data_IF_581928336800
#
_entry.id   IF_581928336800
#
_cell.length_a   1.000
_cell.length_b   1.000
_cell.length_c   1.000
_cell.angle_alpha   90.00
_cell.angle_beta   90.00
_cell.angle_gamma   90.00
#
_symmetry.space_group_name_H-M   'P 1'
#
loop_
_entity.id
_entity.type
_entity.pdbx_description
1 polymer ?
#
# COMPACT_ATOMS: atom_id res chain seq x y z
N UNK A 1 11.36 -28.39 17.58
CA UNK A 1 11.29 -27.63 16.06
C UNK A 1 9.21 -28.05 15.98
N UNK A 2 8.85 -27.21 15.04
CA UNK A 2 7.72 -27.61 14.91
C UNK A 2 7.81 -27.66 13.56
N UNK A 3 7.18 -28.26 12.82
CA UNK A 3 7.24 -28.48 11.02
C UNK A 3 6.02 -27.43 10.64
N UNK A 4 6.31 -27.26 9.92
CA UNK A 4 5.26 -26.25 8.97
C UNK A 4 5.02 -25.69 7.71
N UNK A 5 4.13 -26.27 6.76
CA UNK A 5 4.39 -26.62 5.31
C UNK A 5 4.94 -25.29 4.80
N UNK A 6 4.09 -24.57 4.86
CA UNK A 6 4.17 -22.78 4.38
C UNK A 6 3.52 -21.96 5.97
N UNK A 7 4.87 -20.97 5.53
CA UNK A 7 5.10 -19.83 7.06
C UNK A 7 5.15 -18.90 6.29
N UNK A 8 4.23 -17.97 6.34
CA UNK A 8 4.17 -16.42 6.02
C UNK A 8 4.70 -15.78 7.74
N UNK A 9 5.68 -14.98 6.91
CA UNK A 9 6.34 -13.94 8.37
C UNK A 9 5.44 -12.51 8.03
N UNK A 10 4.48 -12.31 9.07
CA UNK A 10 3.67 -10.65 9.03
C UNK A 10 2.34 -11.13 8.87
N UNK A 11 1.70 -10.10 9.62
CA UNK A 11 -0.18 -10.56 9.50
C UNK A 11 -0.59 -9.23 8.69
N UNK A 12 -0.07 -8.71 8.57
CA UNK A 12 -0.70 -7.10 7.52
C UNK A 12 -1.60 -7.66 6.29
N UNK A 13 -2.24 -6.60 5.47
CA UNK A 13 -2.57 -6.81 4.37
C UNK A 13 -2.30 -8.21 3.52
N UNK A 14 -1.40 -7.61 2.94
CA UNK A 14 -0.37 -8.79 2.30
C UNK A 14 -0.08 -10.08 2.87
N UNK A 15 0.41 -10.43 3.81
CA UNK A 15 0.48 -11.69 3.99
C UNK A 15 -1.33 -12.30 4.78
N UNK A 16 -1.92 -11.45 5.17
CA UNK A 16 -3.40 -12.49 5.41
C UNK A 16 -4.25 -12.98 3.59
N UNK A 17 -3.55 -11.61 2.56
CA UNK A 17 -4.69 -11.88 1.60
C UNK A 17 -3.61 -13.32 1.03
N UNK A 18 -2.40 -13.48 0.66
CA UNK A 18 -1.35 -14.74 0.53
C UNK A 18 -1.85 -15.89 0.94
N UNK A 19 -1.88 -15.44 2.41
CA UNK A 19 -2.82 -17.04 3.16
C UNK A 19 -4.19 -17.50 3.02
N UNK A 20 -5.14 -16.75 2.70
CA UNK A 20 -6.33 -16.97 2.02
C UNK A 20 -6.24 -17.37 0.42
N UNK A 21 -5.35 -16.60 -0.39
CA UNK A 21 -5.09 -17.02 -1.51
C UNK A 21 -4.75 -18.39 -1.45
N UNK A 22 -3.21 -19.12 -1.18
CA UNK A 22 -2.31 -20.54 -1.04
C UNK A 22 -3.78 -21.32 -0.26
N UNK A 23 -4.45 -20.86 0.93
CA UNK A 23 -5.15 -21.83 1.15
C UNK A 23 -6.52 -22.36 0.57
N UNK A 24 -7.27 -21.35 -0.26
CA UNK A 24 -8.22 -21.70 -1.18
C UNK A 24 -7.31 -22.32 -2.60
N UNK A 25 -6.38 -22.61 -2.95
CA UNK A 25 -5.44 -23.24 -3.53
C UNK A 25 -5.11 -24.54 -3.19
N UNK A 26 -5.85 -24.82 -1.85
CA UNK A 26 -5.47 -26.08 -1.05
C UNK A 26 -4.14 -26.16 -0.62
N UNK A 27 -3.25 -25.04 0.13
CA UNK A 27 -2.37 -25.58 0.95
C UNK A 27 -2.88 -25.12 2.26
N UNK A 28 -1.94 -25.91 3.04
CA UNK A 28 -1.79 -25.64 4.66
C UNK A 28 -0.78 -24.31 5.17
N UNK A 29 -1.43 -23.50 5.43
CA UNK A 29 -0.82 -22.39 5.61
C UNK A 29 -0.89 -21.53 7.02
N UNK A 30 0.26 -21.09 7.31
CA UNK A 30 0.41 -20.73 8.91
C UNK A 30 1.25 -19.13 8.65
N UNK A 31 0.62 -18.08 8.96
CA UNK A 31 0.98 -16.84 9.09
C UNK A 31 1.26 -16.39 10.67
N UNK A 32 1.95 -16.00 10.95
CA UNK A 32 2.59 -15.56 11.99
C UNK A 32 3.21 -13.93 11.98
N UNK A 33 2.54 -13.25 13.12
CA UNK A 33 2.52 -11.35 13.21
C UNK A 33 3.57 -11.79 14.43
N UNK A 34 4.12 -10.81 14.81
CA UNK A 34 5.08 -9.76 15.67
C UNK A 34 3.82 -9.32 16.80
N UNK A 35 2.67 -8.44 16.71
CA UNK A 35 2.49 -8.08 17.30
C UNK A 35 1.46 -8.88 17.88
N UNK A 36 1.04 -8.54 19.66
CA UNK A 36 -0.03 -9.19 20.54
C UNK A 36 -1.54 -9.31 20.08
N UNK A 37 -1.97 -8.31 18.69
CA UNK A 37 -2.82 -8.58 18.08
C UNK A 37 -2.89 -8.39 16.55
N UNK A 38 -3.39 -8.98 15.76
CA UNK A 38 -3.82 -8.52 14.10
C UNK A 38 -4.33 -7.54 14.01
N UNK A 39 -3.60 -6.40 14.35
CA UNK A 39 -4.18 -5.05 14.00
C UNK A 39 -3.33 -4.06 12.97
N UNK A 40 -4.41 -3.29 12.50
CA UNK A 40 -3.46 -2.35 11.39
C UNK A 40 -3.65 -0.76 12.21
N UNK A 41 -2.56 -0.28 12.40
CA UNK A 41 -2.74 1.29 12.55
C UNK A 41 -2.26 2.37 11.20
N UNK A 42 -3.66 2.78 11.18
CA UNK A 42 -3.61 3.91 9.66
C UNK A 42 -5.00 4.49 9.50
N UNK A 43 -5.22 5.17 8.76
CA UNK A 43 -6.38 5.56 8.21
C UNK A 43 -7.07 5.28 7.18
N UNK A 44 -7.17 6.14 5.89
CA UNK A 44 -7.70 5.50 5.07
C UNK A 44 -7.05 4.23 3.97
N UNK A 45 -7.51 4.13 3.41
CA UNK A 45 -6.65 2.89 1.91
C UNK A 45 -7.73 3.14 1.00
N UNK A 46 -6.69 3.06 0.01
CA UNK A 46 -7.42 2.83 -1.42
C UNK A 46 -6.77 2.01 -2.38
N UNK A 47 -8.41 1.34 -3.01
CA UNK A 47 -8.51 0.12 -4.15
C UNK A 47 -8.49 0.45 -4.92
N UNK A 48 -7.74 -0.18 -5.56
CA UNK A 48 -7.98 -0.01 -7.44
C UNK A 48 -8.76 -1.68 -8.03
N UNK A 49 -9.19 -1.37 -9.11
CA UNK A 49 -9.54 -2.28 -10.09
C UNK A 49 -8.84 -3.53 -9.60
N UNK A 50 -7.60 -3.39 -9.89
CA UNK A 50 -6.32 -4.05 -9.80
C UNK A 50 -6.17 -5.55 -8.48
N UNK A 51 -6.56 -4.69 -7.40
CA UNK A 51 -6.05 -5.39 -6.27
C UNK A 51 -8.16 -5.95 -5.98
N UNK A 52 -8.84 -4.93 -6.52
CA UNK A 52 -10.44 -5.32 -6.27
C UNK A 52 -11.04 -6.79 -6.68
N UNK A 53 -10.66 -6.86 -7.94
CA UNK A 53 -10.42 -8.04 -8.35
C UNK A 53 -10.10 -9.43 -7.92
N UNK A 54 -8.63 -9.13 -7.04
CA UNK A 54 -8.28 -10.33 -6.23
C UNK A 54 -9.41 -10.30 -5.20
N UNK A 55 -9.68 -9.54 -4.53
CA UNK A 55 -10.55 -9.53 -3.57
C UNK A 55 -11.91 -10.62 -3.34
N UNK A 56 -12.18 -10.13 -4.81
CA UNK A 56 -13.56 -10.61 -5.28
C UNK A 56 -13.27 -11.96 -5.52
N UNK A 57 -12.31 -12.26 -5.98
CA UNK A 57 -11.55 -14.21 -5.91
C UNK A 57 -11.35 -14.21 -4.61
N UNK A 58 -11.31 -14.18 -4.06
CA UNK A 58 -11.16 -14.43 -2.87
C UNK A 58 -12.23 -14.50 -2.26
N UNK A 59 -13.13 -14.16 -2.32
CA UNK A 59 -14.51 -13.84 -1.71
C UNK A 59 -14.76 -13.20 -0.38
N UNK A 60 -14.16 -11.94 -0.64
CA UNK A 60 -14.38 -11.03 0.41
C UNK A 60 -14.74 -10.16 -0.06
N UNK A 61 -15.32 -10.13 -1.12
CA UNK A 61 -16.22 -8.13 -1.73
C UNK A 61 -17.21 -7.81 -1.15
N UNK A 62 -18.08 -8.97 -0.84
CA UNK A 62 -19.16 -8.61 -0.28
C UNK A 62 -18.92 -7.72 1.52
N UNK A 63 -18.41 -8.45 1.89
CA UNK A 63 -18.15 -7.60 3.03
C UNK A 63 -17.31 -6.45 3.48
N UNK A 64 -16.73 -6.23 2.37
CA UNK A 64 -15.09 -5.00 1.78
C UNK A 64 -16.72 -4.29 1.57
N UNK A 65 -18.03 -4.32 0.56
CA UNK A 65 -18.95 -3.33 0.00
C UNK A 65 -19.64 -3.04 1.33
N UNK A 66 -19.95 -3.65 2.42
CA UNK A 66 -20.58 -3.30 4.26
C UNK A 66 -19.96 -2.01 4.30
N UNK A 67 -18.18 -1.88 4.36
CA UNK A 67 -17.76 -0.98 4.90
C UNK A 67 -16.69 0.08 3.82
N UNK A 68 -16.94 -0.11 2.77
CA UNK A 68 -15.73 0.49 2.08
C UNK A 68 -16.96 1.93 1.65
N UNK A 69 -16.13 2.39 0.19
CA UNK A 69 -16.93 3.98 -0.25
C UNK A 69 -16.41 3.53 -1.82
N UNK A 70 -17.28 3.88 -2.41
CA UNK A 70 -16.82 3.88 -3.71
C UNK A 70 -16.75 5.32 -4.04
N UNK A 71 -15.54 6.08 -4.30
CA UNK A 71 -16.28 7.32 -5.30
C UNK A 71 -16.24 7.34 -6.44
N UNK A 72 -16.98 8.55 -7.18
CA UNK A 72 -17.53 8.99 -7.90
C UNK A 72 -16.48 9.23 -9.21
N UNK A 73 -15.32 9.99 -8.44
CA UNK A 73 -14.46 10.47 -9.11
C UNK A 73 -12.93 10.52 -8.10
N UNK A 74 -12.12 10.73 -8.92
CA UNK A 74 -10.53 11.33 -8.49
C UNK A 74 -10.49 12.66 -8.89
N UNK A 75 -10.63 13.40 -8.19
CA UNK A 75 -10.53 15.03 -8.16
C UNK A 75 -9.32 15.66 -7.86
N UNK A 76 -8.25 16.55 -8.87
CA UNK A 76 -7.31 16.81 -8.80
C UNK A 76 -7.27 18.53 -8.49
N UNK A 77 -7.06 19.13 -7.73
CA UNK A 77 -7.34 20.53 -7.72
C UNK A 77 -5.78 20.96 -7.09
N UNK A 78 -5.37 22.46 -7.51
CA UNK A 78 -4.47 23.08 -7.25
C UNK A 78 -4.68 23.64 -5.73
N UNK A 79 -3.35 23.44 -5.24
CA UNK A 79 -3.37 23.46 -3.36
C UNK A 79 -3.62 24.85 -2.82
N UNK A 80 -3.05 25.46 -3.86
CA UNK A 80 -2.83 27.50 -3.81
C UNK A 80 -4.06 27.92 -4.52
N UNK A 81 -4.65 27.26 -5.00
CA UNK A 81 -5.12 28.77 -5.77
C UNK A 81 -7.06 27.81 -5.69
N UNK A 82 -6.78 26.41 -5.45
CA UNK A 82 -8.27 26.52 -5.13
C UNK A 82 -8.88 25.83 -6.64
N UNK A 83 -7.97 26.15 -7.96
CA UNK A 83 -8.22 25.68 -9.26
C UNK A 83 -8.78 24.11 -9.52
N UNK A 84 -9.58 23.87 -10.04
CA UNK A 84 -9.55 22.35 -10.41
C UNK A 84 -8.79 22.00 -11.60
N UNK A 85 -7.96 20.70 -12.11
CA UNK A 85 -6.98 20.74 -12.51
C UNK A 85 -7.46 19.58 -14.12
N UNK A 86 -7.92 18.55 -12.87
CA UNK A 86 -8.74 17.18 -13.54
C UNK A 86 -9.25 16.19 -12.37
N UNK A 87 -9.95 15.62 -13.67
CA UNK A 87 -10.69 14.41 -13.23
C UNK A 87 -10.86 13.48 -13.43
N UNK A 88 -10.78 12.23 -12.88
CA UNK A 88 -10.80 10.95 -13.34
C UNK A 88 -12.04 10.38 -12.61
N UNK A 89 -13.46 10.37 -13.76
CA UNK A 89 -14.55 9.37 -13.53
C UNK A 89 -14.14 8.28 -12.76
N UNK A 90 -14.71 7.62 -11.98
CA UNK A 90 -14.92 5.85 -11.68
C UNK A 90 -16.37 5.64 -12.25
N UNK A 91 -17.01 5.93 -13.00
CA UNK A 91 -18.06 5.47 -13.20
C UNK A 91 -18.38 4.33 -13.95
N UNK A 92 -19.80 3.85 -15.13
CA UNK A 92 -19.73 3.05 -15.73
C UNK A 92 -18.57 2.42 -16.49
N UNK A 93 -18.37 3.56 -17.22
CA UNK A 93 -16.98 2.96 -18.08
C UNK A 93 -15.65 2.83 -18.04
N UNK A 94 -15.68 2.96 -16.54
CA UNK A 94 -14.02 2.64 -15.63
C UNK A 94 -13.88 1.25 -15.44
N UNK A 95 -15.69 1.02 -14.83
CA UNK A 95 -15.74 -0.95 -14.30
C UNK A 95 -15.84 -1.32 -15.54
N UNK A 96 -16.58 -0.73 -16.50
CA UNK A 96 -16.71 -1.79 -17.82
C UNK A 96 -15.23 -1.74 -18.14
N UNK A 97 -14.14 -0.90 -18.54
CA UNK A 97 -12.95 -1.13 -18.94
C UNK A 97 -12.02 -1.96 -17.93
N UNK A 98 -11.85 -2.10 -16.59
CA UNK A 98 -11.31 -2.62 -15.59
C UNK A 98 -12.01 -3.78 -15.08
N UNK A 99 -13.12 -4.25 -14.99
CA UNK A 99 -13.92 -5.21 -14.00
C UNK A 99 -14.37 -5.12 -13.19
N UNK A 100 -14.04 -3.69 -12.31
CA UNK A 100 -14.31 -3.62 -10.80
C UNK A 100 -14.19 -2.41 -10.64
N UNK A 101 -14.74 -1.52 -9.61
CA UNK A 101 -14.29 -0.55 -9.19
C UNK A 101 -13.31 -0.07 -8.50
N UNK A 102 -12.94 1.18 -8.50
CA UNK A 102 -12.21 1.94 -7.15
C UNK A 102 -12.63 2.00 -6.10
N UNK A 103 -12.52 1.52 -4.48
CA UNK A 103 -12.69 1.79 -3.19
C UNK A 103 -11.92 2.09 -2.53
N UNK A 104 -12.15 2.66 -1.53
CA UNK A 104 -11.85 3.45 -0.42
C UNK A 104 -12.23 3.09 1.13
N UNK A 105 -10.83 3.10 1.33
CA UNK A 105 -11.82 2.19 3.08
C UNK A 105 -10.94 2.42 4.11
N UNK A 106 -11.52 2.12 5.45
CA UNK A 106 -10.35 2.06 6.40
C UNK A 106 -9.64 1.03 6.59
N UNK A 107 -8.30 1.03 6.73
CA UNK A 107 -7.12 -0.17 6.87
C UNK A 107 -7.14 -1.30 7.80
N UNK A 108 -7.97 -0.66 8.43
CA UNK A 108 -8.05 -1.55 10.02
C UNK A 108 -9.43 -2.73 9.27
N UNK A 109 -10.38 -1.79 8.67
CA UNK A 109 -11.74 -2.26 8.39
C UNK A 109 -11.67 -3.89 6.92
N UNK A 110 -10.24 -3.32 6.35
CA UNK A 110 -9.87 -4.10 5.19
C UNK A 110 -9.34 -5.35 5.85
N UNK A 111 -8.11 -5.41 6.88
CA UNK A 111 -7.59 -6.53 7.71
C UNK A 111 -8.77 -6.98 8.10
N UNK A 112 -9.37 -6.37 8.93
CA UNK A 112 -10.61 -7.55 9.79
C UNK A 112 -11.40 -8.06 9.03
N UNK A 113 -11.56 -7.64 7.81
CA UNK A 113 -12.08 -8.35 6.78
C UNK A 113 -11.49 -9.63 6.24
N UNK A 114 -10.33 -9.48 5.64
CA UNK A 114 -9.08 -10.43 5.64
C UNK A 114 -9.24 -11.42 6.68
N UNK A 115 -8.49 -11.05 7.90
CA UNK A 115 -8.62 -12.00 8.90
C UNK A 115 -9.89 -12.91 9.27
N UNK A 116 -11.22 -12.17 9.13
CA UNK A 116 -11.92 -13.25 9.40
C UNK A 116 -12.42 -14.28 8.45
N UNK A 117 -11.83 -14.01 7.39
CA UNK A 117 -12.33 -15.28 6.05
C UNK A 117 -11.01 -16.31 6.56
N UNK A 118 -9.80 -15.53 6.78
CA UNK A 118 -8.68 -16.04 7.02
C UNK A 118 -9.14 -17.48 8.78
N UNK A 119 -9.69 -17.21 9.48
CA UNK A 119 -10.05 -17.28 10.25
C UNK A 119 -11.18 -18.86 10.64
N UNK A 120 -12.17 -18.25 9.20
CA UNK A 120 -12.90 -19.33 8.52
C UNK A 120 -12.39 -20.37 8.00
N UNK A 121 -10.89 -20.23 7.55
CA UNK A 121 -10.79 -21.11 6.33
C UNK A 121 -9.93 -22.19 7.03
N UNK A 122 -10.06 -23.24 7.14
CA UNK A 122 -10.13 -25.00 8.06
C UNK A 122 -8.43 -25.62 7.61
N UNK A 123 -7.20 -24.55 6.79
CA UNK A 123 -6.28 -24.52 5.85
C UNK A 123 -4.96 -23.20 6.59
N UNK A 124 -5.95 -22.28 7.37
CA UNK A 124 -4.94 -21.24 8.37
C UNK A 124 -4.62 -21.79 9.05
N UNK A 125 -3.61 -21.22 9.91
CA UNK A 125 -3.26 -20.78 10.93
C UNK A 125 -2.61 -19.89 11.39
N UNK A 126 -3.32 -19.36 12.28
CA UNK A 126 -2.86 -18.32 12.55
C UNK A 126 -2.20 -17.91 14.12
N UNK A 127 -0.86 -17.41 14.28
CA UNK A 127 -0.11 -16.93 15.18
C UNK A 127 0.17 -15.61 15.55
N UNK A 128 0.00 -15.03 16.74
CA UNK A 128 0.57 -13.47 16.89
C UNK A 128 1.01 -13.79 18.17
N UNK A 129 2.04 -12.89 18.45
CA UNK A 129 3.19 -12.61 19.40
C UNK A 129 4.51 -13.50 18.95
N UNK A 130 4.94 -13.38 17.52
CA UNK A 130 5.95 -14.26 16.95
C UNK A 130 6.58 -13.40 16.04
N UNK A 131 7.91 -12.92 17.17
CA UNK A 131 8.66 -11.64 16.88
C UNK A 131 10.01 -12.77 16.15
N UNK A 132 10.23 -12.72 14.65
CA UNK A 132 11.00 -13.44 14.00
C UNK A 132 12.23 -13.09 14.76
N UNK A 133 13.56 -13.26 15.61
CA UNK A 133 14.95 -13.03 15.41
C UNK A 133 16.14 -13.33 14.60
N UNK A 134 16.02 -14.68 13.84
CA UNK A 134 16.91 -15.19 13.25
C UNK A 134 15.97 -16.40 11.93
N UNK A 135 16.36 -16.14 10.76
CA UNK A 135 15.95 -16.91 9.50
C UNK A 135 17.73 -17.58 8.95
N UNK A 136 17.38 -18.99 9.29
CA UNK A 136 18.62 -20.07 8.96
C UNK A 136 18.13 -20.85 7.01
N UNK A 137 18.98 -20.83 6.10
CA UNK A 137 17.97 -20.79 5.28
C UNK A 137 18.82 -22.27 4.55
N UNK A 138 18.62 -23.44 4.64
CA UNK A 138 18.84 -24.79 4.33
C UNK A 138 18.31 -25.51 2.66
N UNK A 139 19.09 -25.85 1.94
CA UNK A 139 19.02 -26.86 0.97
C UNK A 139 17.71 -27.12 0.33
N UNK A 140 16.82 -27.54 1.63
CA UNK A 140 15.38 -28.18 1.41
C UNK A 140 14.40 -27.63 2.15
N UNK A 141 14.83 -26.75 3.19
CA UNK A 141 14.34 -26.28 4.01
C UNK A 141 14.29 -24.43 4.62
N UNK A 142 13.27 -23.93 5.27
CA UNK A 142 14.02 -23.02 6.11
C UNK A 142 13.52 -22.91 7.30
N UNK A 143 14.46 -22.61 8.53
CA UNK A 143 14.56 -22.66 9.98
C UNK A 143 13.67 -20.98 10.81
N UNK A 144 12.96 -20.98 11.00
CA UNK A 144 12.66 -19.38 12.00
C UNK A 144 12.72 -19.65 13.14
N UNK A 145 13.75 -18.51 13.60
CA UNK A 145 13.67 -18.71 15.17
C UNK A 145 12.52 -17.53 15.51
N UNK A 146 12.25 -17.80 16.78
CA UNK A 146 11.61 -16.67 17.64
C UNK A 146 12.24 -16.21 19.06
N UNK A 147 11.37 -15.17 19.34
CA UNK A 147 12.03 -14.67 20.48
C UNK A 147 11.97 -15.10 21.94
N UNK A 148 10.67 -16.08 21.84
CA UNK A 148 10.50 -16.79 22.90
C UNK A 148 11.79 -17.92 22.89
N UNK A 149 12.30 -18.13 21.94
CA UNK A 149 12.97 -19.21 21.49
C UNK A 149 12.65 -20.64 21.12
N UNK A 150 10.93 -20.71 20.84
CA UNK A 150 10.59 -21.78 20.09
C UNK A 150 11.16 -21.22 18.49
N UNK A 151 11.18 -22.26 17.60
CA UNK A 151 11.58 -22.79 16.40
C UNK A 151 10.76 -23.12 15.27
N UNK A 152 10.90 -22.99 14.40
CA UNK A 152 9.58 -23.59 13.14
C UNK A 152 10.68 -23.80 12.05
N UNK A 153 10.36 -25.26 11.35
CA UNK A 153 11.41 -25.64 9.96
C UNK A 153 9.58 -25.32 8.92
N UNK A 154 10.30 -24.30 8.07
CA UNK A 154 9.28 -24.99 7.00
C UNK A 154 9.77 -25.26 5.77
N UNK A 155 8.68 -25.93 4.63
CA UNK A 155 9.22 -26.42 3.07
C UNK A 155 9.22 -25.14 2.29
N UNK A 156 8.25 -24.14 2.58
CA UNK A 156 8.47 -22.65 1.92
C UNK A 156 7.97 -21.73 3.07
N UNK A 157 9.04 -20.56 2.92
CA UNK A 157 8.59 -19.31 3.83
C UNK A 157 8.67 -17.88 2.80
N UNK A 158 7.58 -17.24 3.30
CA UNK A 158 7.49 -15.96 2.43
C UNK A 158 7.54 -15.00 3.47
N UNK A 159 8.31 -14.22 3.15
CA UNK A 159 8.94 -12.75 4.12
C UNK A 159 7.06 -11.64 3.41
N UNK A 160 6.33 -11.32 3.97
CA UNK A 160 5.76 -10.39 4.08
C UNK A 160 5.70 -9.38 5.31
N UNK A 161 7.09 -9.00 6.01
CA UNK A 161 7.37 -8.38 6.90
C UNK A 161 7.70 -6.75 6.78
N UNK A 162 7.29 -6.01 5.71
CA UNK A 162 7.06 -4.61 5.47
C UNK A 162 8.09 -4.46 4.79
N UNK A 163 8.57 -2.64 5.46
CA UNK A 163 9.45 -2.05 5.01
C UNK A 163 11.22 -2.49 5.16
N UNK A 164 10.36 -2.68 6.84
CA UNK A 164 11.64 -3.02 7.49
C UNK A 164 12.29 -4.65 7.80
N UNK A 165 11.40 -5.62 6.79
CA UNK A 165 11.85 -6.87 6.16
C UNK A 165 13.59 -7.18 7.07
N UNK A 166 12.90 -8.43 7.86
CA UNK A 166 14.33 -9.25 8.23
C UNK A 166 14.69 -10.28 7.29
N UNK A 167 13.53 -10.94 6.77
CA UNK A 167 13.42 -12.00 5.73
C UNK A 167 14.29 -11.17 4.33
N UNK A 168 14.13 -9.86 4.09
CA UNK A 168 14.61 -8.87 3.50
C UNK A 168 16.44 -9.20 3.45
N UNK A 169 16.65 -9.06 4.41
CA UNK A 169 17.90 -9.28 4.99
C UNK A 169 19.29 -10.45 4.41
N UNK A 170 18.69 -11.38 4.39
CA UNK A 170 19.00 -12.60 3.85
C UNK A 170 19.30 -12.71 2.16
N UNK A 171 18.74 -11.62 1.66
CA UNK A 171 18.73 -11.63 -0.34
C UNK A 171 19.40 -9.92 -0.58
N UNK A 172 19.26 -9.02 0.44
CA UNK A 172 20.20 -7.55 0.22
C UNK A 172 20.31 -7.09 0.79
N UNK A 173 21.41 -5.82 1.51
CA UNK A 173 21.81 -5.44 2.67
C UNK A 173 21.12 -3.87 2.51
N UNK A 174 20.74 -3.51 1.32
CA UNK A 174 20.21 -2.09 0.65
C UNK A 174 19.31 -1.31 2.08
N UNK A 175 19.14 -0.35 2.12
CA UNK A 175 18.30 0.49 3.47
C UNK A 175 17.24 1.17 2.36
N UNK A 176 16.12 1.48 3.29
CA UNK A 176 15.06 2.46 3.13
C UNK A 176 15.60 3.94 2.51
N UNK A 177 14.89 4.43 1.50
CA UNK A 177 15.49 6.11 1.19
C UNK A 177 14.40 6.96 1.12
N UNK A 178 14.50 7.99 1.68
CA UNK A 178 13.61 9.01 2.04
C UNK A 178 14.06 10.10 0.73
N UNK A 179 12.66 11.01 0.23
CA UNK A 179 12.96 11.62 -0.41
C UNK A 179 12.32 13.34 0.68
N UNK A 180 13.03 13.11 1.56
CA UNK A 180 12.67 14.42 2.63
C UNK A 180 10.87 13.94 2.98
N UNK A 181 9.86 13.75 2.30
CA UNK A 181 8.88 13.88 2.51
C UNK A 181 8.24 13.04 3.90
N UNK A 182 7.41 13.88 4.51
CA UNK A 182 6.74 13.73 5.55
C UNK A 182 5.01 13.44 5.29
N UNK A 183 4.36 12.44 5.38
CA UNK A 183 2.96 12.52 6.37
C UNK A 183 2.46 12.68 7.59
N UNK A 184 1.31 13.45 7.77
CA UNK A 184 0.38 13.64 8.43
C UNK A 184 -1.15 12.77 7.89
N UNK A 185 -1.43 11.89 9.31
CA UNK A 185 -2.60 11.47 8.52
C UNK A 185 -3.57 11.62 9.82
N UNK A 186 -4.85 11.73 9.35
CA UNK A 186 -6.13 11.66 10.04
C UNK A 186 -7.54 11.02 9.50
N UNK A 187 -8.01 10.40 10.63
CA UNK A 187 -9.47 10.25 10.17
C UNK A 187 -10.28 10.94 10.95
N UNK A 188 -11.38 11.76 10.86
CA UNK A 188 -12.28 12.71 11.98
C UNK A 188 -13.80 12.13 11.42
N UNK A 189 -14.97 12.04 12.53
CA UNK A 189 -15.97 12.30 11.98
C UNK A 189 -17.01 13.03 11.15
N UNK A 190 -17.41 12.62 10.39
CA UNK A 190 -17.89 13.76 9.03
C UNK A 190 -18.66 14.77 9.94
N UNK A 191 -19.11 14.73 11.11
CA UNK A 191 -20.59 16.01 11.58
C UNK A 191 -19.37 16.34 12.46
N UNK A 192 -18.01 16.15 12.29
CA UNK A 192 -16.66 17.28 12.99
C UNK A 192 -16.25 18.28 11.80
N UNK A 193 -16.44 17.76 10.53
CA UNK A 193 -15.66 18.72 9.74
C UNK A 193 -16.89 19.26 9.21
N UNK A 194 -15.86 21.22 9.55
CA UNK A 194 -16.56 22.27 9.26
C UNK A 194 -16.75 22.62 7.96
N UNK A 195 -15.79 22.24 7.20
CA UNK A 195 -15.71 22.65 5.94
C UNK A 195 -16.60 21.62 4.84
N UNK A 196 -16.84 22.78 3.44
CA UNK A 196 -17.92 21.98 2.43
C UNK A 196 -16.43 20.91 1.99
N UNK A 197 -17.14 19.51 2.09
CA UNK A 197 -16.36 18.33 1.53
C UNK A 197 -17.59 17.73 0.92
N UNK A 198 -16.81 17.09 -0.58
CA UNK A 198 -17.30 16.18 -1.37
C UNK A 198 -17.14 15.00 -0.70
N UNK A 199 -18.63 14.32 -0.48
CA UNK A 199 -19.13 13.07 -0.22
C UNK A 199 -18.42 11.46 -1.21
N UNK A 200 -18.98 12.18 -2.18
CA UNK A 200 -18.57 11.10 -3.14
C UNK A 200 -17.47 11.48 -4.01
N UNK A 201 -16.77 11.87 -3.48
CA UNK A 201 -15.21 12.06 -4.54
C UNK A 201 -14.05 12.08 -4.05
N UNK A 202 -13.09 11.39 -4.15
CA UNK A 202 -11.73 11.36 -3.67
C UNK A 202 -10.62 12.90 -4.69
N UNK A 203 -10.45 13.67 -3.44
CA UNK A 203 -9.44 15.24 -3.73
C UNK A 203 -8.61 15.06 -3.87
N UNK A 204 -7.80 15.19 -4.36
CA UNK A 204 -6.27 15.50 -4.13
C UNK A 204 -5.76 16.93 -4.08
N UNK A 205 -5.50 17.63 -3.20
CA UNK A 205 -4.73 19.15 -3.88
C UNK A 205 -3.65 19.06 -3.73
N UNK A 206 -2.51 19.67 -5.11
CA UNK A 206 -1.42 19.48 -5.50
C UNK A 206 -0.74 20.64 -5.12
N UNK A 207 0.26 20.96 -4.93
CA UNK A 207 1.13 22.09 -4.99
C UNK A 207 2.61 21.84 -4.57
N UNK A 208 3.90 22.93 -4.90
CA UNK A 208 5.00 23.05 -4.46
C UNK A 208 5.55 22.14 -3.53
N UNK A 209 5.91 20.80 -3.33
CA UNK A 209 6.76 20.28 -2.32
C UNK A 209 5.72 19.80 -1.24
N UNK A 210 4.37 19.86 -1.60
CA UNK A 210 3.10 19.22 -0.96
C UNK A 210 1.96 18.90 -1.42
N UNK A 211 1.37 18.06 -0.94
CA UNK A 211 -0.70 17.76 -1.86
C UNK A 211 -1.03 17.26 -0.26
N UNK A 212 -2.46 17.55 -0.34
CA UNK A 212 -3.40 17.25 0.31
C UNK A 212 -3.91 15.86 -0.28
N UNK A 213 -4.03 14.32 0.23
CA UNK A 213 -5.79 14.32 -0.08
C UNK A 213 -6.41 13.80 0.57
N UNK A 214 -7.97 13.67 0.46
CA UNK A 214 -9.10 13.75 1.22
C UNK A 214 -9.92 12.39 0.47
N UNK A 215 -10.64 11.85 1.64
CA UNK A 215 -11.51 10.89 0.63
C UNK A 215 -12.50 10.49 1.98
N UNK A 216 -13.57 9.69 1.85
CA UNK A 216 -14.68 9.64 2.84
C UNK A 216 -14.35 7.90 3.07
N UNK A 217 -14.60 7.45 4.41
CA UNK A 217 -13.89 5.83 4.28
C UNK A 217 -15.25 5.79 5.36
N UNK A 218 -15.47 4.19 5.98
CA UNK A 218 -16.81 3.68 6.67
C UNK A 218 -18.32 4.37 6.34
N UNK A 219 -18.26 3.95 4.87
CA UNK A 219 -19.41 3.90 4.62
C UNK A 219 -20.13 5.47 4.59
N UNK A 220 -18.74 6.64 4.22
CA UNK A 220 -19.02 8.20 4.92
C UNK A 220 -18.91 8.63 5.84
N UNK A 221 -18.66 7.66 7.75
CA UNK A 221 -19.09 8.22 8.42
C UNK A 221 -17.09 8.57 8.88
N UNK A 222 -16.66 8.68 8.07
CA UNK A 222 -15.25 9.25 8.73
C UNK A 222 -14.76 9.83 7.62
N UNK A 223 -14.15 10.89 7.44
CA UNK A 223 -13.43 11.84 6.50
C UNK A 223 -12.12 11.94 6.42
N UNK A 224 -10.84 10.78 5.68
CA UNK A 224 -10.11 10.75 5.88
C UNK A 224 -8.93 11.82 5.26
N UNK A 225 -7.68 12.27 5.48
CA UNK A 225 -6.85 13.38 5.05
C UNK A 225 -5.58 13.08 5.46
N UNK A 226 -4.64 13.25 4.32
CA UNK A 226 -3.35 12.64 4.56
C UNK A 226 -2.47 13.54 3.57
N UNK A 227 -1.70 14.52 4.70
CA UNK A 227 -1.42 15.71 4.25
C UNK A 227 -0.08 15.59 4.03
N UNK A 228 0.90 15.35 3.03
CA UNK A 228 2.52 15.34 2.45
C UNK A 228 3.07 16.36 2.26
N UNK A 229 4.35 16.52 2.82
CA UNK A 229 5.08 18.17 2.36
C UNK A 229 6.30 17.26 2.55
N UNK A 230 7.24 17.93 1.77
CA UNK A 230 8.92 18.18 2.22
C UNK A 230 9.44 18.57 3.40
N UNK A 231 10.06 18.19 4.35
CA UNK A 231 10.17 18.61 5.37
C UNK A 231 11.59 19.65 4.81
N UNK A 232 11.82 21.02 5.39
CA UNK A 232 12.85 22.03 4.78
C UNK A 232 14.15 21.54 6.39
N UNK A 233 13.82 20.78 7.49
CA UNK A 233 14.97 20.95 8.28
C UNK A 233 15.43 19.16 8.17
N UNK A 234 15.17 18.44 6.91
CA UNK A 234 15.46 17.22 7.20
C UNK A 234 16.79 17.44 6.16
N UNK A 235 18.10 16.59 7.20
CA UNK A 235 19.49 16.18 6.95
C UNK A 235 20.04 14.36 6.75
N UNK A 236 20.81 14.25 6.18
CA UNK A 236 21.00 12.56 6.45
C UNK A 236 21.15 12.42 7.96
N UNK A 237 22.36 13.16 8.36
CA UNK A 237 22.37 13.39 9.99
C UNK A 237 21.61 13.29 11.31
N UNK A 238 20.02 13.61 10.69
CA UNK A 238 19.28 13.39 11.84
C UNK A 238 17.90 12.92 10.87
N UNK A 239 18.35 12.08 10.01
CA UNK A 239 16.66 11.10 8.92
C UNK A 239 16.06 10.24 10.10
N UNK A 240 16.77 9.65 11.44
CA UNK A 240 15.94 8.80 12.40
C UNK A 240 15.86 10.15 13.44
N UNK A 241 16.17 10.98 13.42
CA UNK A 241 15.39 11.19 14.93
C UNK A 241 14.24 12.31 14.74
N UNK A 242 13.71 12.78 15.97
CA UNK A 242 12.40 13.44 16.21
C UNK A 242 12.83 14.87 15.71
N UNK A 243 13.90 15.28 15.32
CA UNK A 243 14.12 16.25 14.28
C UNK A 243 13.52 16.89 13.00
N UNK A 244 12.77 16.49 12.16
CA UNK A 244 12.53 17.14 11.08
C UNK A 244 10.74 16.75 11.16
N UNK A 245 10.48 17.05 10.04
CA UNK A 245 8.99 16.53 9.81
C UNK A 245 7.89 17.50 10.65
N UNK A 246 8.25 18.06 11.61
CA UNK A 246 7.15 18.36 12.67
C UNK A 246 5.95 18.98 12.61
N UNK A 247 5.26 19.57 13.08
CA UNK A 247 4.14 20.07 13.16
C UNK A 247 4.42 21.75 12.89
N UNK A 248 5.57 22.21 13.14
CA UNK A 248 5.62 23.77 12.60
C UNK A 248 5.81 23.75 11.27
N UNK A 249 6.54 22.45 10.49
CA UNK A 249 7.12 22.61 9.69
C UNK A 249 5.66 22.52 8.59
N UNK A 250 5.18 21.17 9.13
CA UNK A 250 3.33 21.01 8.61
C UNK A 250 2.70 22.39 8.42
N UNK A 251 2.48 23.44 8.99
CA UNK A 251 1.96 24.37 9.32
C UNK A 251 2.62 25.51 8.09
N UNK A 252 4.04 25.63 8.27
CA UNK A 252 4.44 26.19 7.16
C UNK A 252 4.74 25.88 5.82
N UNK A 253 4.55 24.84 5.53
CA UNK A 253 4.40 24.04 4.14
C UNK A 253 3.06 24.41 3.29
N UNK A 254 1.92 24.45 4.65
CA UNK A 254 0.64 24.80 3.91
C UNK A 254 0.43 25.98 3.95
N UNK A 255 1.18 27.04 4.31
CA UNK A 255 0.58 28.56 4.77
C UNK A 255 0.35 29.17 3.38
N UNK A 256 0.96 29.29 2.54
CA UNK A 256 0.15 29.66 1.42
C UNK A 256 -0.83 28.96 0.16
N UNK A 257 -1.81 27.98 0.95
CA UNK A 257 -2.27 27.12 0.32
C UNK A 257 -3.63 27.95 0.57
N UNK A 258 -4.49 27.52 -0.39
CA UNK A 258 -5.92 28.30 -0.27
C UNK A 258 -6.64 27.73 1.00
N UNK A 259 -8.15 28.74 1.29
CA UNK A 259 -8.73 28.63 2.43
C UNK A 259 -8.74 26.93 2.73
N UNK A 260 -9.68 26.63 1.89
CA UNK A 260 -9.91 24.84 2.26
C UNK A 260 -8.87 23.99 2.48
N UNK A 261 -7.48 23.87 1.98
CA UNK A 261 -6.73 23.02 2.55
C UNK A 261 -5.88 23.72 4.09
N UNK A 262 -6.08 24.93 3.93
CA UNK A 262 -5.39 25.66 5.22
C UNK A 262 -6.35 25.16 6.44
N UNK A 263 -7.42 25.11 6.50
CA UNK A 263 -8.38 25.06 7.46
C UNK A 263 -8.43 23.64 7.49
N UNK A 264 -8.20 22.21 6.40
CA UNK A 264 -8.29 21.18 6.18
C UNK A 264 -6.61 20.75 7.52
N UNK A 265 -5.85 21.27 7.18
CA UNK A 265 -4.55 21.09 7.79
C UNK A 265 -4.34 21.03 8.82
N UNK A 266 -5.01 22.65 9.89
CA UNK A 266 -5.63 22.63 10.99
C UNK A 266 -6.25 21.32 11.75
N UNK A 267 -6.76 20.46 11.23
CA UNK A 267 -8.11 19.85 11.70
C UNK A 267 -6.94 17.92 12.08
N UNK A 268 -5.80 18.33 11.67
CA UNK A 268 -4.47 16.80 11.68
C UNK A 268 -4.42 16.87 13.43
N UNK A 269 -4.68 15.52 13.70
CA UNK A 269 -3.58 15.41 15.50
C UNK A 269 -2.16 15.39 14.76
N UNK A 270 -1.19 15.90 15.01
CA UNK A 270 0.15 16.36 15.14
C UNK A 270 0.54 15.45 16.24
N UNK A 271 0.14 14.57 16.52
CA UNK A 271 1.34 13.68 17.82
C UNK A 271 2.13 12.45 16.88
N UNK A 272 1.62 12.64 15.86
CA UNK A 272 2.61 11.33 15.15
C UNK A 272 2.46 11.48 13.50
N UNK A 273 3.64 11.75 12.78
CA UNK A 273 4.21 11.41 12.29
C UNK A 273 4.79 10.18 11.32
N UNK A 274 4.90 10.56 9.56
CA UNK A 274 5.30 9.08 9.11
C UNK A 274 6.36 9.99 7.68
N UNK A 275 7.59 10.20 8.00
CA UNK A 275 8.51 9.81 6.84
C UNK A 275 8.59 9.05 6.00
N UNK A 276 8.19 9.16 4.83
CA UNK A 276 8.26 8.26 4.06
C UNK A 276 9.39 8.16 3.78
N UNK A 277 9.38 6.67 2.94
CA UNK A 277 10.66 5.58 2.39
C UNK A 277 9.89 5.13 1.52
N UNK A 278 11.34 4.69 0.53
CA UNK A 278 10.64 3.47 -0.42
C UNK A 278 12.38 2.98 -0.25
N UNK A 279 12.56 1.69 -1.23
CA UNK A 279 13.62 1.63 -1.44
C UNK A 279 13.66 1.18 -3.42
N UNK A 280 14.80 1.02 -3.86
CA UNK A 280 15.29 0.55 -4.87
C UNK A 280 14.55 -0.68 -5.63
N UNK A 281 14.12 -1.04 -6.67
CA UNK A 281 13.77 -1.84 -6.82
C UNK A 281 14.63 -3.47 -6.74
N UNK A 282 14.04 -4.41 -5.93
CA UNK A 282 14.97 -5.57 -5.71
C UNK A 282 14.85 -6.76 -7.49
N UNK A 283 16.33 -7.23 -7.86
CA UNK A 283 16.34 -7.99 -8.72
C UNK A 283 16.49 -9.37 -8.66
N UNK A 284 16.06 -10.09 -7.59
CA UNK A 284 15.97 -11.08 -6.56
C UNK A 284 14.94 -10.96 -5.23
N UNK A 285 14.44 -11.48 -5.40
CA UNK A 285 13.02 -11.94 -3.87
C UNK A 285 13.35 -13.37 -3.55
N UNK A 286 14.27 -14.08 -3.92
CA UNK A 286 14.16 -15.11 -3.68
C UNK A 286 15.70 -16.26 -3.49
N UNK A 287 15.28 -16.92 -2.30
CA UNK A 287 16.72 -17.43 -2.02
C UNK A 287 16.59 -18.95 -1.50
N UNK A 288 16.71 -20.45 -2.37
CA UNK A 288 15.77 -21.83 -1.73
C UNK A 288 14.96 -21.49 -1.50
N UNK A 289 14.71 -22.01 -0.08
CA UNK A 289 12.89 -21.77 0.11
C UNK A 289 12.53 -20.53 0.32
N UNK A 290 12.83 -19.46 0.23
CA UNK A 290 12.62 -18.09 1.02
C UNK A 290 12.16 -16.87 -0.06
N UNK A 291 10.94 -16.41 -0.40
CA UNK A 291 10.54 -15.27 -0.73
C UNK A 291 10.05 -14.84 -0.35
N UNK A 292 10.17 -13.25 -0.99
CA UNK A 292 9.71 -11.84 -0.47
C UNK A 292 8.03 -11.39 -1.08
N UNK A 293 7.32 -10.66 -0.81
CA UNK A 293 6.03 -10.75 -0.54
C UNK A 293 5.58 -8.87 -0.18
N UNK A 294 5.00 -7.99 -0.99
CA UNK A 294 4.46 -6.56 -0.27
C UNK A 294 6.06 -6.08 -0.15
N UNK A 295 5.54 -5.00 1.33
CA UNK A 295 6.57 -3.71 1.04
C UNK A 295 8.32 -4.54 1.80
N UNK A 296 7.89 -6.24 1.79
CA UNK A 296 9.34 -6.58 2.22
C UNK A 296 10.07 -6.46 1.00
N UNK A 297 9.11 -6.87 -0.30
CA UNK A 297 9.99 -6.96 -1.82
C UNK A 297 10.16 -5.70 -2.44
N UNK A 298 8.65 -4.66 -2.56
CA UNK A 298 8.87 -3.75 -3.25
C UNK A 298 8.23 -2.72 -2.68
N UNK A 299 8.66 -2.57 -1.42
CA UNK A 299 7.72 -0.59 -0.57
C UNK A 299 7.88 0.41 -1.35
N UNK A 300 7.14 0.99 -1.72
CA UNK A 300 7.09 2.40 -2.69
C UNK A 300 6.30 3.41 -2.18
N UNK A 301 6.64 4.58 -2.64
CA UNK A 301 5.99 5.58 -2.09
C UNK A 301 4.62 5.73 -2.59
N UNK A 302 3.65 6.52 -1.95
CA UNK A 302 2.29 6.08 -1.96
C UNK A 302 1.30 6.86 -3.24
N UNK A 303 1.85 7.51 -4.03
CA UNK A 303 1.82 8.48 -5.03
C UNK A 303 1.06 7.98 -6.18
N UNK A 304 1.04 6.61 -5.87
CA UNK A 304 0.01 5.86 -7.01
C UNK A 304 -1.45 5.14 -6.20
N UNK A 305 -0.89 5.20 -4.76
CA UNK A 305 -1.98 4.23 -4.12
C UNK A 305 -1.97 2.43 -4.14
N UNK A 306 -0.43 1.93 -4.48
CA UNK A 306 -0.51 0.74 -5.04
C UNK A 306 0.15 0.20 -4.05
N UNK A 307 0.61 0.20 -2.85
CA UNK A 307 1.65 -0.76 -2.04
C UNK A 307 0.88 -1.99 -1.74
N UNK A 308 -0.52 -1.63 -1.04
CA UNK A 308 -1.35 -2.81 -0.96
C UNK A 308 -1.84 -3.13 -2.02
N UNK A 309 -2.19 -2.33 -3.18
CA UNK A 309 -2.87 -3.30 -4.33
C UNK A 309 -1.81 -4.23 -5.02
N UNK A 310 -0.44 -3.72 -4.88
CA UNK A 310 0.44 -4.67 -5.57
C UNK A 310 0.66 -5.78 -4.63
N UNK A 311 0.54 -5.99 -2.98
CA UNK A 311 0.69 -7.03 -2.38
C UNK A 311 -0.29 -8.05 -2.08
N UNK A 312 -1.63 -7.78 -2.51
CA UNK A 312 -2.94 -8.47 -3.28
C UNK A 312 -2.27 -9.18 -4.66
N UNK A 313 -1.65 -8.54 -5.25
CA UNK A 313 -1.45 -9.43 -6.94
C UNK A 313 -0.39 -10.10 -6.69
N UNK A 314 0.53 -9.99 -5.46
CA UNK A 314 1.56 -10.95 -5.51
C UNK A 314 1.03 -12.15 -4.35
N UNK A 315 -0.04 -12.13 -3.97
CA UNK A 315 -1.03 -13.05 -3.52
C UNK A 315 -1.76 -13.85 -4.23
N UNK A 316 -2.67 -13.30 -5.12
CA UNK A 316 -2.91 -14.17 -6.46
C UNK A 316 -1.80 -15.39 -7.10
N UNK A 317 -0.72 -14.08 -7.41
CA UNK A 317 0.71 -14.61 -8.18
C UNK A 317 1.30 -15.97 -7.44
N UNK A 318 1.53 -16.07 -6.51
CA UNK A 318 2.12 -16.65 -5.61
C UNK A 318 1.43 -18.00 -5.79
N UNK A 319 0.10 -17.97 -5.12
CA UNK A 319 -0.85 -19.28 -5.12
C UNK A 319 -1.12 -19.32 -6.41
N UNK A 320 -1.11 -19.23 -7.45
CA UNK A 320 -0.96 -19.26 -8.92
C UNK A 320 0.07 -20.46 -9.23
N UNK A 321 1.57 -19.52 -9.01
CA UNK A 321 2.45 -20.19 -9.71
C UNK A 321 3.07 -21.57 -8.33
N UNK A 322 2.46 -21.44 -7.19
CA UNK A 322 2.98 -22.46 -6.34
C UNK A 322 1.85 -24.09 -6.98
N UNK A 323 0.97 -23.37 -7.01
CA UNK A 323 -0.47 -24.05 -7.99
C UNK A 323 0.31 -24.81 -9.25
N UNK A 324 0.37 -24.29 -10.11
CA UNK A 324 1.03 -24.90 -11.56
C UNK A 324 2.55 -25.26 -11.27
N UNK A 325 3.02 -25.13 -10.28
CA UNK A 325 4.41 -26.28 -10.54
C UNK A 325 4.69 -26.97 -9.18
N UNK A 326 3.12 -27.19 -8.65
CA UNK A 326 2.62 -28.19 -7.94
C UNK A 326 3.96 -29.56 -7.25
N UNK A 327 4.48 -28.84 -6.10
CA UNK A 327 5.42 -29.40 -5.23
C UNK A 327 6.88 -28.84 -5.92
N UNK A 328 7.19 -28.18 -7.00
CA UNK A 328 8.43 -27.88 -6.98
C UNK A 328 8.83 -26.27 -6.13
N UNK A 329 8.95 -25.85 -4.90
CA UNK A 329 8.72 -24.78 -4.43
C UNK A 329 9.81 -23.75 -5.38
N UNK A 330 10.98 -23.98 -5.69
CA UNK A 330 12.11 -23.79 -6.52
C UNK A 330 11.12 -22.85 -7.45
N UNK A 331 10.98 -23.77 -8.39
CA UNK A 331 10.68 -23.01 -9.54
C UNK A 331 9.21 -22.45 -9.30
N UNK A 332 8.41 -22.28 -8.38
CA UNK A 332 7.45 -21.73 -8.16
C UNK A 332 7.75 -20.78 -7.91
N UNK A 333 9.21 -20.69 -7.06
CA UNK A 333 9.44 -19.14 -6.43
C UNK A 333 10.01 -18.50 -7.50
N UNK A 334 10.84 -18.83 -8.86
CA UNK A 334 11.65 -18.59 -9.65
C UNK A 334 10.68 -18.15 -10.72
N UNK A 335 9.36 -18.20 -11.15
CA UNK A 335 8.18 -18.12 -12.10
C UNK A 335 7.30 -16.85 -11.36
N UNK A 336 6.69 -16.75 -9.76
CA UNK A 336 6.83 -15.87 -8.91
C UNK A 336 7.14 -14.55 -9.48
N UNK A 337 8.90 -14.62 -8.64
CA UNK A 337 9.18 -12.96 -9.39
C UNK A 337 9.56 -12.87 -10.53
N UNK A 338 10.00 -13.87 -11.68
CA UNK A 338 10.02 -13.61 -12.57
C UNK A 338 8.88 -12.62 -13.18
N UNK A 339 7.38 -12.77 -12.95
CA UNK A 339 6.65 -11.92 -13.04
C UNK A 339 6.49 -11.15 -12.40
N UNK A 340 6.35 -10.96 -11.21
CA UNK A 340 6.39 -9.53 -10.66
C UNK A 340 7.26 -8.70 -10.41
N UNK A 341 8.33 -8.69 -10.07
CA UNK A 341 9.91 -8.37 -10.21
C UNK A 341 9.25 -6.48 -11.47
N UNK A 342 9.17 -7.22 -12.41
CA UNK A 342 9.32 -6.42 -13.85
C UNK A 342 8.06 -5.19 -13.19
N UNK A 343 6.77 -5.39 -12.85
CA UNK A 343 5.55 -5.17 -12.71
C UNK A 343 5.49 -3.84 -11.45
N UNK A 344 6.00 -4.88 -10.01
CA UNK A 344 6.28 -3.82 -9.21
C UNK A 344 7.64 -2.96 -9.04
N UNK A 345 8.41 -3.15 -10.11
CA UNK A 345 9.29 -2.03 -10.22
C UNK A 345 9.30 -1.11 -11.44
N UNK A 346 8.51 -1.24 -12.01
CA UNK A 346 7.49 -0.21 -12.74
C UNK A 346 6.83 0.79 -12.09
N UNK A 347 5.63 0.52 -10.99
CA UNK A 347 5.17 1.07 -9.83
C UNK A 347 6.07 1.76 -9.20
N UNK A 348 6.90 1.00 -8.65
CA UNK A 348 7.94 2.32 -8.09
C UNK A 348 8.41 3.28 -8.38
N UNK A 349 8.85 3.05 -9.98
CA UNK A 349 9.58 3.98 -11.02
C UNK A 349 8.48 5.39 -11.26
N UNK A 350 7.31 4.85 -11.64
CA UNK A 350 6.13 5.75 -11.61
C UNK A 350 6.03 6.32 -10.57
N UNK A 351 5.59 5.55 -9.62
CA UNK A 351 5.47 6.14 -8.17
C UNK A 351 6.31 7.54 -7.97
N UNK A 352 7.66 7.16 -7.89
CA UNK A 352 8.54 8.57 -7.87
C UNK A 352 8.61 9.59 -8.38
N UNK A 353 8.03 9.51 -10.15
CA UNK A 353 7.97 10.34 -10.80
C UNK A 353 7.19 11.42 -10.46
N UNK A 354 5.80 10.31 -10.23
CA UNK A 354 4.28 10.82 -10.37
C UNK A 354 4.16 12.02 -8.79
N UNK A 355 4.96 11.78 -8.31
CA UNK A 355 5.63 12.55 -6.66
C UNK A 355 6.15 13.54 -6.79
N UNK A 356 7.11 13.59 -7.69
CA UNK A 356 7.91 15.11 -8.23
C UNK A 356 6.79 15.84 -9.56
N UNK A 357 5.80 15.69 -10.53
CA UNK A 357 5.13 15.92 -10.86
C UNK A 357 3.89 16.99 -10.29
N UNK A 358 3.23 16.17 -9.05
CA UNK A 358 2.58 16.77 -8.31
C UNK A 358 3.03 17.66 -7.31
N UNK A 359 4.43 18.25 -7.09
CA UNK A 359 5.12 18.59 -6.45
C UNK A 359 6.10 19.44 -6.91
N UNK A 360 5.72 19.53 -8.12
CA UNK A 360 6.76 20.24 -8.90
C UNK A 360 6.47 22.39 -8.83
N UNK A 361 7.16 22.83 -8.78
CA UNK A 361 7.46 24.22 -8.01
C UNK A 361 6.61 24.95 -9.27
N UNK A 362 6.28 25.97 -8.57
CA UNK A 362 5.27 26.88 -9.03
C UNK A 362 6.20 27.95 -10.26
N UNK A 363 5.63 27.80 -11.45
CA UNK A 363 6.30 28.47 -12.59
C UNK A 363 7.26 27.82 -13.09
N UNK A 364 7.60 26.21 -12.96
CA UNK A 364 8.37 25.58 -13.53
C UNK A 364 7.76 25.05 -14.86
N UNK A 365 8.84 24.38 -15.64
CA UNK A 365 8.68 23.77 -16.95
C UNK A 365 7.26 22.80 -16.46
N UNK A 366 7.72 21.91 -15.42
CA UNK A 366 7.15 21.11 -15.01
C UNK A 366 5.51 21.27 -14.81
N UNK A 367 5.23 21.86 -13.83
CA UNK A 367 4.33 22.90 -13.01
C UNK A 367 3.20 23.17 -14.37
N UNK A 368 3.80 23.76 -15.39
CA UNK A 368 2.97 24.49 -16.15
C UNK A 368 2.54 22.88 -17.86
N UNK A 369 3.99 22.15 -17.85
CA UNK A 369 3.60 21.26 -18.39
C UNK A 369 2.15 20.69 -17.78
N UNK A 370 2.18 20.01 -16.72
CA UNK A 370 1.31 19.38 -15.83
C UNK A 370 0.19 20.01 -16.06
N UNK A 371 -0.35 21.17 -15.52
CA UNK A 371 -1.76 21.70 -15.64
C UNK A 371 -2.29 22.16 -16.91
N UNK A 372 -1.60 22.12 -18.31
CA UNK A 372 -1.70 22.28 -19.72
C UNK A 372 -2.45 20.42 -19.52
N UNK A 373 -1.47 19.44 -19.51
CA UNK A 373 -1.98 18.08 -19.93
C UNK A 373 -3.48 17.68 -19.29
N UNK A 374 -3.00 17.72 -17.21
CA UNK A 374 -5.00 17.61 -17.05
C UNK A 374 -5.47 18.07 -16.99
N UNK A 375 -5.97 19.75 -17.62
CA UNK A 375 -6.79 20.35 -18.24
C UNK A 375 -7.19 20.21 -19.73
N UNK A 376 -6.77 19.30 -20.47
CA UNK A 376 -6.70 19.38 -21.53
C UNK A 376 -7.49 17.31 -21.96
N UNK A 377 -7.55 16.92 -20.73
CA UNK A 377 -7.62 15.22 -20.65
C UNK A 377 -9.15 15.17 -20.19
N UNK A 378 -9.83 14.50 -20.84
CA UNK A 378 -11.45 14.54 -20.61
C UNK A 378 -11.23 13.46 -19.25
N UNK A 379 -12.83 13.25 -18.56
CA UNK A 379 -12.58 12.35 -17.22
C UNK A 379 -12.83 10.74 -17.18
N UNK A 380 -12.96 10.70 -18.77
CA UNK A 380 -13.01 8.95 -18.74
C UNK A 380 -12.15 8.46 -19.83
N UNK A 381 -11.56 9.47 -20.09
CA UNK A 381 -9.68 8.54 -20.93
C UNK A 381 -8.84 8.07 -19.61
N UNK A 382 -8.92 7.00 -20.05
CA UNK A 382 -8.17 6.41 -18.98
C UNK A 382 -6.84 5.40 -19.78
N UNK A 383 -6.17 5.95 -20.84
CA UNK A 383 -5.38 5.76 -21.56
C UNK A 383 -3.93 5.24 -20.70
N UNK A 384 -3.93 6.22 -20.00
CA UNK A 384 -2.87 6.49 -19.11
C UNK A 384 -2.60 5.59 -18.27
N UNK A 385 -3.87 4.86 -17.50
CA UNK A 385 -4.17 4.31 -16.66
C UNK A 385 -3.77 2.61 -16.84
N UNK A 386 -4.03 2.13 -18.15
CA UNK A 386 -4.43 0.78 -18.47
C UNK A 386 -3.55 0.25 -18.25
N UNK A 387 -1.31 0.44 -17.59
CA UNK A 387 -0.39 -0.16 -17.44
C UNK A 387 -0.98 -0.53 -15.84
N UNK A 388 -1.55 0.04 -15.34
CA UNK A 388 -1.92 -0.28 -13.94
C UNK A 388 -2.86 -0.72 -13.64
N UNK A 389 -4.34 -0.70 -14.24
CA UNK A 389 -5.25 -1.32 -13.68
C UNK A 389 -5.90 -2.18 -14.45
N UNK A 390 -5.29 -2.58 -16.13
CA UNK A 390 -6.03 -4.08 -16.05
C UNK A 390 -5.33 -4.87 -15.92
N UNK A 391 -5.89 -6.44 -15.73
CA UNK A 391 -5.44 -7.54 -15.80
C UNK A 391 -4.27 -7.90 -16.13
N UNK A 392 -3.44 -8.68 -15.38
CA UNK A 392 -2.40 -9.53 -16.40
C UNK A 392 -3.02 -10.30 -17.17
N UNK A 393 -2.57 -9.88 -18.59
CA UNK A 393 -3.30 -11.75 -19.62
C UNK A 393 -2.48 -13.09 -18.65
N UNK A 394 -3.25 -13.57 -18.38
CA UNK A 394 -2.76 -14.94 -17.68
C UNK A 394 -2.33 -15.95 -19.03
#
# INVERSE_FOLDING_TARGET
MRHVPLLIIGGGIGGMATGLALAQAGFEVHIVEQAPEFAEIGAGIQLAPNAMRILDSLGVLDAIDEVAVRPRNLVFMHADTGKHLTTIDFGAAFRERYGQSYSVLHRGDLLDVLLAACREHPKVTLENNRQVVDIEDHTTTAVVHFSDGESYRTDALIGADGLKSRTRQLLSDDRPITDAYVAYRGALPMNQIALPVEQDDEIIWIGPNRHLVQYPIRRGELYNQVAVFRSSQYTPEIEHTDQWGGPDELEQAFATSCEQVRASVKMFNTSRRWPMYDREPLDNWTRGRITLLGDAAHPMFQYLAQGACQAIEDAECLARQLTKHSGDIDEAFAAYQAERIPRTALVQRVARGWGQVWHAENGSTISALRDRVFGRRSADDYTDLDWLYQAFAA
#
